data_IF_585283587900
#
_entry.id   IF_585283587900
#
_cell.length_a   1.000
_cell.length_b   1.000
_cell.length_c   1.000
_cell.angle_alpha   90.00
_cell.angle_beta   90.00
_cell.angle_gamma   90.00
#
_symmetry.space_group_name_H-M   'P 1'
#
loop_
_entity.id
_entity.type
_entity.pdbx_description
1 polymer ?
#
# COMPACT_ATOMS: atom_id res chain seq x y z
N UNK A 1 -46.89 23.93 -14.09
CA UNK A 1 -45.36 24.78 -14.19
C UNK A 1 -45.03 24.04 -13.03
N UNK A 2 -44.70 23.14 -11.60
CA UNK A 2 -44.70 23.34 -10.48
C UNK A 2 -43.23 22.19 -10.70
N UNK A 3 -44.17 20.85 -11.61
CA UNK A 3 -43.72 19.77 -11.70
C UNK A 3 -42.13 19.68 -12.26
N UNK A 4 -41.52 20.60 -13.51
CA UNK A 4 -40.84 20.38 -14.18
C UNK A 4 -39.85 20.83 -13.62
N UNK A 5 -39.87 21.68 -12.57
CA UNK A 5 -38.91 22.64 -11.76
C UNK A 5 -38.96 21.19 -9.96
N UNK A 6 -39.60 20.26 -9.71
CA UNK A 6 -39.37 19.50 -9.19
C UNK A 6 -39.09 17.95 -9.54
N UNK A 7 -39.19 17.80 -10.78
CA UNK A 7 -37.90 16.67 -11.45
C UNK A 7 -36.77 17.13 -11.72
N UNK A 8 -36.62 18.67 -11.87
CA UNK A 8 -35.31 19.22 -12.52
C UNK A 8 -34.23 18.96 -11.11
N UNK A 9 -35.28 19.31 -10.02
CA UNK A 9 -34.21 19.46 -8.72
C UNK A 9 -34.38 17.99 -8.21
N UNK A 10 -34.85 16.65 -8.23
CA UNK A 10 -34.95 15.47 -7.70
C UNK A 10 -33.59 15.14 -9.04
N UNK A 11 -33.11 15.24 -9.98
CA UNK A 11 -32.30 14.39 -11.10
C UNK A 11 -31.02 14.87 -10.56
N UNK A 12 -30.96 16.54 -10.18
CA UNK A 12 -29.60 17.40 -10.24
C UNK A 12 -29.25 17.01 -8.60
N UNK A 13 -29.93 16.41 -7.32
CA UNK A 13 -29.89 16.14 -6.59
C UNK A 13 -29.46 14.94 -6.26
N UNK A 14 -29.81 13.82 -7.28
CA UNK A 14 -29.29 12.61 -7.70
C UNK A 14 -28.36 11.98 -8.11
N UNK A 15 -27.04 13.26 -9.17
CA UNK A 15 -26.62 12.98 -9.50
C UNK A 15 -25.06 13.92 -8.88
N UNK A 16 -25.89 14.68 -7.73
CA UNK A 16 -24.46 15.07 -6.98
C UNK A 16 -24.48 14.14 -5.78
N UNK A 17 -25.28 13.52 -5.44
CA UNK A 17 -25.54 11.92 -4.38
C UNK A 17 -24.43 11.13 -4.93
N UNK A 18 -24.88 10.45 -6.32
CA UNK A 18 -23.62 9.70 -7.01
C UNK A 18 -22.45 9.80 -7.24
N UNK A 19 -22.32 11.32 -7.55
CA UNK A 19 -20.64 11.66 -7.47
C UNK A 19 -20.04 11.96 -6.75
N UNK A 20 -20.89 11.90 -5.32
CA UNK A 20 -20.73 12.03 -3.98
C UNK A 20 -19.77 10.52 -3.77
N UNK A 21 -20.83 9.45 -3.69
CA UNK A 21 -20.38 8.33 -3.16
C UNK A 21 -19.19 7.47 -3.93
N UNK A 22 -19.14 7.75 -5.88
CA UNK A 22 -18.02 8.02 -6.72
C UNK A 22 -16.82 8.46 -6.32
N UNK A 23 -16.89 9.90 -5.58
CA UNK A 23 -16.08 10.25 -5.18
C UNK A 23 -15.02 9.46 -4.04
N UNK A 24 -15.96 9.24 -2.92
CA UNK A 24 -15.66 8.56 -1.70
C UNK A 24 -15.32 7.09 -1.68
N UNK A 25 -15.90 6.21 -2.71
CA UNK A 25 -15.21 5.03 -3.39
C UNK A 25 -14.06 4.85 -3.85
N UNK A 26 -13.44 5.94 -4.61
CA UNK A 26 -12.35 6.41 -5.53
C UNK A 26 -11.43 6.63 -4.50
N UNK A 27 -11.81 7.47 -3.35
CA UNK A 27 -10.70 7.94 -2.65
C UNK A 27 -10.63 6.41 -1.33
N UNK A 28 -11.56 6.26 -1.23
CA UNK A 28 -11.46 4.59 -0.74
C UNK A 28 -10.52 3.40 -1.35
N UNK A 29 -10.64 3.27 -1.97
CA UNK A 29 -9.62 2.20 -3.03
C UNK A 29 -8.28 2.95 -3.13
N UNK A 30 -8.44 4.33 -3.16
CA UNK A 30 -6.94 5.29 -3.69
C UNK A 30 -6.31 4.61 -1.66
N UNK A 31 -6.86 4.93 -1.18
CA UNK A 31 -6.45 5.35 0.33
C UNK A 31 -5.98 3.92 0.88
N UNK A 32 -6.79 3.02 0.56
CA UNK A 32 -5.64 1.49 0.47
C UNK A 32 -4.51 1.05 -0.29
N UNK A 33 -4.94 1.47 -1.75
CA UNK A 33 -3.61 1.32 -2.82
C UNK A 33 -2.29 1.96 -2.33
N UNK A 34 -2.55 3.01 -1.22
CA UNK A 34 -1.55 3.94 -1.09
C UNK A 34 -0.77 3.31 0.19
N UNK A 35 -1.41 2.27 1.41
CA UNK A 35 -1.11 2.28 2.37
C UNK A 35 0.08 0.67 2.43
N UNK A 36 1.14 0.66 2.86
CA UNK A 36 1.77 -0.43 2.91
C UNK A 36 1.73 -1.45 3.43
N UNK A 37 0.50 -1.12 4.87
CA UNK A 37 -0.12 -2.31 5.28
C UNK A 37 -1.15 -1.62 5.43
N UNK A 38 -2.73 -2.63 5.54
CA UNK A 38 -3.78 -2.65 5.63
C UNK A 38 -4.65 -2.20 6.67
N UNK A 39 -3.55 -2.59 7.80
CA UNK A 39 -3.78 -1.97 9.58
C UNK A 39 -2.90 -0.81 10.14
N UNK A 40 -2.13 -0.52 9.32
CA UNK A 40 -1.06 0.36 9.63
C UNK A 40 -1.12 1.87 9.31
N UNK A 41 -1.49 2.80 9.67
CA UNK A 41 -1.68 4.15 8.75
C UNK A 41 -0.26 4.26 8.52
N UNK A 42 -0.32 4.99 6.95
CA UNK A 42 1.46 5.06 6.52
C UNK A 42 1.17 6.99 6.74
N UNK A 43 2.11 7.29 6.95
CA UNK A 43 2.79 8.70 7.35
C UNK A 43 2.87 9.84 6.18
N UNK A 44 2.80 8.64 4.97
CA UNK A 44 3.28 9.34 3.59
C UNK A 44 1.78 9.92 3.07
N UNK A 45 1.92 11.20 2.73
CA UNK A 45 0.66 11.77 2.15
C UNK A 45 0.04 11.47 0.85
N UNK A 46 -1.02 11.55 0.72
CA UNK A 46 -1.62 10.91 -0.66
C UNK A 46 -1.17 11.61 -1.90
N UNK A 47 -0.40 12.75 -1.77
CA UNK A 47 0.05 13.75 -2.65
C UNK A 47 1.46 12.87 -3.64
N UNK A 48 2.13 12.39 -2.84
CA UNK A 48 3.11 11.21 -3.05
C UNK A 48 2.98 10.01 -3.87
N UNK A 49 1.66 9.49 -4.31
CA UNK A 49 1.22 9.00 -5.20
C UNK A 49 1.34 9.30 -6.65
N UNK A 50 1.47 10.68 -7.16
CA UNK A 50 1.96 11.36 -8.35
C UNK A 50 3.11 12.24 -7.91
N UNK A 51 3.76 12.15 -6.96
CA UNK A 51 4.68 12.88 -6.81
C UNK A 51 6.16 12.39 -7.49
N UNK A 52 6.93 13.30 -8.31
CA UNK A 52 8.15 12.55 -8.80
C UNK A 52 9.46 12.34 -7.84
N UNK A 53 9.14 13.05 -6.58
CA UNK A 53 10.43 13.19 -5.86
C UNK A 53 11.10 11.81 -5.09
N UNK A 54 12.47 11.48 -4.89
CA UNK A 54 12.82 10.39 -4.17
C UNK A 54 12.38 9.77 -3.11
N UNK A 55 11.31 10.52 -2.09
CA UNK A 55 11.23 9.83 -1.13
C UNK A 55 9.64 8.98 -1.79
N UNK A 56 8.82 10.15 -2.51
CA UNK A 56 7.62 9.55 -3.55
C UNK A 56 8.11 8.47 -3.94
N UNK A 57 9.04 8.13 -4.74
CA UNK A 57 9.49 6.95 -5.20
C UNK A 57 9.66 5.67 -4.51
N UNK A 58 10.18 5.99 -3.14
CA UNK A 58 10.39 5.13 -2.36
C UNK A 58 9.36 4.38 -1.70
N UNK A 59 9.05 5.21 -1.43
CA UNK A 59 7.41 5.02 -0.80
C UNK A 59 6.68 4.20 -1.59
N UNK A 60 6.40 4.10 -2.91
CA UNK A 60 5.87 3.87 -3.75
C UNK A 60 6.72 2.00 -4.03
N UNK A 61 7.48 2.32 -4.10
CA UNK A 61 8.12 0.77 -4.02
C UNK A 61 8.12 -0.01 -2.83
N UNK A 62 8.02 0.39 -1.90
CA UNK A 62 7.62 -0.10 -0.48
C UNK A 62 6.10 -0.51 -0.74
N UNK A 63 5.05 0.15 -0.65
CA UNK A 63 3.92 -0.14 -0.63
C UNK A 63 3.66 -1.31 -1.86
N UNK A 64 4.35 -1.29 -2.74
CA UNK A 64 4.49 -2.60 -3.70
C UNK A 64 5.12 -3.88 -2.84
N UNK A 65 5.99 -3.89 -2.41
CA UNK A 65 6.66 -4.70 -0.94
C UNK A 65 5.37 -5.32 -0.57
N UNK A 66 4.79 -4.31 0.46
CA UNK A 66 4.07 -4.82 1.24
C UNK A 66 3.10 -5.59 0.94
N UNK A 67 2.35 -4.85 -0.51
CA UNK A 67 1.01 -5.54 -1.16
C UNK A 67 1.60 -6.99 -1.43
N UNK A 68 2.66 -6.90 -2.04
CA UNK A 68 3.16 -8.63 -2.76
C UNK A 68 3.37 -9.39 -1.43
N UNK A 69 4.05 -9.12 -0.41
CA UNK A 69 3.83 -10.05 0.83
C UNK A 69 2.97 -10.03 1.08
N UNK A 70 1.62 -9.22 1.80
CA UNK A 70 0.70 -9.42 1.87
C UNK A 70 -0.05 -10.56 1.19
N UNK A 71 -0.34 -10.55 -0.24
CA UNK A 71 -0.75 -11.60 -0.85
C UNK A 71 -0.52 -12.69 -0.96
N UNK A 72 0.99 -13.24 -0.68
CA UNK A 72 1.74 -14.37 -0.49
C UNK A 72 1.41 -14.90 0.87
N UNK A 73 1.36 -13.77 2.44
CA UNK A 73 0.68 -14.40 3.31
C UNK A 73 -0.59 -15.20 3.06
N UNK A 74 -1.33 -14.35 2.69
CA UNK A 74 -2.86 -14.89 2.84
C UNK A 74 -3.09 -15.52 1.77
N UNK A 75 -2.17 -15.96 0.84
CA UNK A 75 -2.52 -17.02 -0.02
C UNK A 75 -2.19 -18.45 0.75
N UNK A 76 -1.01 -18.53 1.63
CA UNK A 76 -0.95 -19.55 2.47
C UNK A 76 -1.71 -19.26 3.55
N UNK A 77 -2.56 -18.57 3.75
CA UNK A 77 -3.49 -18.62 5.20
C UNK A 77 -4.58 -19.56 4.92
N UNK A 78 -4.88 -19.44 3.23
CA UNK A 78 -6.19 -20.30 3.02
C UNK A 78 -6.54 -21.92 3.48
N UNK A 79 -7.72 -22.03 3.63
CA UNK A 79 -8.48 -22.69 4.84
C UNK A 79 -7.65 -23.78 5.54
N UNK A 80 -7.75 -24.43 6.95
CA UNK A 80 -6.74 -25.24 7.53
C UNK A 80 -7.86 -26.95 6.76
N UNK A 81 -8.55 -26.76 6.32
CA UNK A 81 -9.83 -28.16 5.57
C UNK A 81 -8.76 -28.77 4.77
N UNK A 82 -7.72 -28.66 3.69
CA UNK A 82 -6.90 -28.86 2.81
C UNK A 82 -5.28 -29.31 3.27
N UNK A 83 -5.23 -28.73 4.90
CA UNK A 83 -3.98 -28.84 5.64
C UNK A 83 -3.06 -30.15 5.92
N UNK A 84 -3.04 -31.02 5.03
CA UNK A 84 -2.28 -32.87 5.26
C UNK A 84 -0.45 -32.62 4.54
N UNK A 85 -0.71 -31.65 4.27
CA UNK A 85 0.35 -31.04 3.27
C UNK A 85 1.03 -30.05 3.89
N UNK A 86 1.01 -29.17 5.02
CA UNK A 86 1.58 -27.81 5.82
C UNK A 86 2.40 -27.50 6.55
N UNK A 87 3.57 -28.93 6.68
CA UNK A 87 4.65 -28.41 8.13
C UNK A 87 5.52 -27.35 7.31
N UNK A 88 5.56 -26.37 6.27
CA UNK A 88 6.43 -25.37 5.72
C UNK A 88 5.56 -24.03 5.80
N UNK A 89 4.53 -23.90 5.56
CA UNK A 89 3.34 -22.88 5.21
C UNK A 89 3.60 -21.91 6.82
N UNK A 90 3.49 -22.31 8.10
CA UNK A 90 3.34 -21.57 9.39
C UNK A 90 5.09 -20.31 8.98
N UNK A 91 5.93 -21.01 8.49
CA UNK A 91 7.27 -19.88 8.22
C UNK A 91 7.10 -19.00 6.76
N UNK A 92 6.28 -19.95 5.92
CA UNK A 92 6.23 -18.52 4.50
C UNK A 92 5.35 -17.74 5.14
N UNK A 93 4.58 -17.87 6.03
CA UNK A 93 3.62 -16.38 6.65
C UNK A 93 4.27 -15.83 7.09
N UNK A 94 5.19 -16.08 8.02
CA UNK A 94 6.13 -15.05 9.37
C UNK A 94 6.96 -14.56 8.58
N UNK A 95 7.53 -15.15 7.48
CA UNK A 95 8.79 -14.72 7.05
C UNK A 95 7.65 -13.29 6.00
N UNK A 96 6.62 -13.60 5.16
CA UNK A 96 5.87 -12.53 4.70
C UNK A 96 5.53 -11.51 5.49
N UNK A 97 5.06 -11.52 6.75
CA UNK A 97 4.62 -11.18 7.39
C UNK A 97 5.34 -10.08 7.90
N UNK A 98 7.04 -10.64 8.55
CA UNK A 98 8.41 -9.70 8.67
C UNK A 98 8.76 -8.79 7.70
N UNK A 99 8.44 -9.45 6.61
CA UNK A 99 8.89 -8.37 5.68
C UNK A 99 8.10 -7.14 5.17
N UNK A 100 7.01 -7.45 5.27
CA UNK A 100 5.64 -6.15 5.48
C UNK A 100 6.03 -5.87 6.69
N UNK A 101 5.99 -5.64 7.90
CA UNK A 101 6.67 -5.11 9.23
C UNK A 101 7.84 -4.33 8.28
N UNK A 102 8.99 -4.61 7.67
CA UNK A 102 9.76 -4.36 7.86
C UNK A 102 9.54 -3.33 6.69
N UNK A 103 9.10 -3.15 5.37
CA UNK A 103 8.51 -2.54 4.64
C UNK A 103 7.93 -1.55 5.22
N UNK A 104 6.97 -1.36 6.45
CA UNK A 104 5.98 -0.20 7.04
C UNK A 104 7.45 0.34 8.15
N UNK A 105 8.29 -0.55 8.42
CA UNK A 105 9.59 0.52 9.23
C UNK A 105 10.17 1.38 8.05
N UNK A 106 10.55 0.80 6.96
CA UNK A 106 11.34 1.30 6.22
C UNK A 106 10.73 2.61 5.63
N UNK A 107 9.09 2.97 5.42
CA UNK A 107 8.45 3.58 5.18
C UNK A 107 8.21 5.10 6.02
N UNK A 108 7.99 4.33 7.14
CA UNK A 108 8.04 5.45 8.23
C UNK A 108 9.56 6.54 8.16
N UNK A 109 10.52 5.86 7.63
CA UNK A 109 12.20 6.54 7.87
C UNK A 109 12.24 7.58 6.66
N UNK A 110 11.51 6.68 5.64
CA UNK A 110 11.67 7.86 4.21
C UNK A 110 10.54 8.94 4.67
N UNK A 111 9.27 8.85 5.56
CA UNK A 111 8.41 10.31 5.36
C UNK A 111 9.46 10.81 6.33
N UNK A 112 9.65 10.55 7.61
CA UNK A 112 10.78 11.66 8.37
C UNK A 112 11.69 12.19 7.82
N UNK A 113 12.16 11.16 6.77
CA UNK A 113 13.47 12.18 6.40
C UNK A 113 13.16 12.85 5.01
N UNK A 114 12.02 12.60 4.62
CA UNK A 114 11.47 13.67 3.77
C UNK A 114 11.49 15.71 4.45
N UNK A 115 10.93 15.21 5.55
CA UNK A 115 11.30 16.42 6.21
C UNK A 115 12.44 17.22 6.94
N UNK A 116 13.32 16.87 6.74
CA UNK A 116 14.88 17.08 6.42
C UNK A 116 15.17 17.86 5.90
N UNK A 117 16.17 18.96 5.98
CA UNK A 117 16.80 19.81 5.17
C UNK A 117 17.35 18.95 4.33
N UNK A 118 17.14 20.27 2.66
CA UNK A 118 18.05 19.20 1.59
C UNK A 118 19.15 18.66 1.57
N UNK A 119 19.88 19.49 2.02
CA UNK A 119 21.80 19.05 2.30
C UNK A 119 21.88 17.63 2.97
N UNK A 120 20.94 16.79 4.12
CA UNK A 120 21.16 16.03 4.61
C UNK A 120 20.34 14.92 4.47
N UNK A 121 19.04 15.89 3.47
CA UNK A 121 17.70 14.93 3.04
C UNK A 121 18.21 13.74 1.98
N UNK A 122 19.47 14.48 0.91
CA UNK A 122 19.81 13.26 -0.03
C UNK A 122 20.79 11.96 0.03
N UNK A 123 21.44 12.62 1.16
CA UNK A 123 22.06 10.92 1.50
C UNK A 123 21.61 10.18 2.20
N UNK A 124 20.72 10.62 3.54
CA UNK A 124 19.89 9.64 4.02
C UNK A 124 18.91 8.63 3.07
N UNK A 125 18.25 9.57 1.87
CA UNK A 125 17.31 8.97 1.08
C UNK A 125 18.01 8.08 0.04
N UNK A 126 19.24 8.20 -0.40
CA UNK A 126 20.08 7.35 -0.70
C UNK A 126 20.45 6.09 -0.33
N UNK A 127 20.79 6.11 1.39
CA UNK A 127 21.08 5.45 1.74
C UNK A 127 19.76 4.09 2.30
N UNK A 128 18.63 4.92 1.99
CA UNK A 128 17.16 4.39 2.51
C UNK A 128 17.40 3.49 0.74
N UNK A 129 17.33 4.05 0.06
CA UNK A 129 17.09 3.65 -1.74
C UNK A 129 17.98 2.18 -1.63
N UNK A 130 19.06 2.05 -0.57
CA UNK A 130 19.53 0.53 -0.70
C UNK A 130 19.08 -0.54 -0.04
N UNK A 131 18.05 -0.26 1.31
CA UNK A 131 17.79 -0.68 2.08
C UNK A 131 16.10 -0.99 1.44
N UNK A 132 15.55 -0.54 0.92
CA UNK A 132 14.52 -0.60 -0.40
C UNK A 132 14.86 -1.81 -1.03
N UNK A 133 15.96 -1.70 -2.05
CA UNK A 133 16.10 -2.75 -2.93
C UNK A 133 16.66 -3.99 -2.10
N UNK A 134 17.23 -4.05 -1.12
CA UNK A 134 16.70 -5.78 -0.71
C UNK A 134 16.14 -5.91 0.28
N UNK A 135 14.50 -5.11 0.20
CA UNK A 135 13.46 -5.50 0.68
C UNK A 135 12.36 -6.20 -0.75
N UNK A 136 13.19 -5.47 -1.69
CA UNK A 136 12.51 -5.48 -2.87
C UNK A 136 13.36 -6.72 -3.62
N UNK A 137 14.52 -7.55 -3.27
CA UNK A 137 14.83 -8.33 -3.65
C UNK A 137 14.84 -9.56 -2.59
N UNK A 138 14.32 -9.49 -1.25
CA UNK A 138 13.66 -10.71 -0.52
C UNK A 138 12.33 -11.23 -1.12
N UNK A 139 11.61 -9.84 -1.37
CA UNK A 139 10.23 -10.23 -1.75
C UNK A 139 9.85 -10.80 -3.32
N UNK A 140 11.08 -10.82 -4.27
CA UNK A 140 11.08 -11.41 -5.30
C UNK A 140 11.53 -12.85 -4.80
N UNK A 141 12.35 -13.41 -4.00
CA UNK A 141 13.17 -14.03 -3.57
C UNK A 141 11.69 -15.13 -3.09
N UNK A 142 11.35 -14.35 -2.05
CA UNK A 142 9.81 -14.83 -1.18
C UNK A 142 9.08 -15.62 -2.17
N UNK A 143 8.34 -14.60 -3.19
CA UNK A 143 7.37 -14.79 -4.11
C UNK A 143 7.59 -16.41 -4.91
N UNK A 144 9.23 -16.54 -5.39
CA UNK A 144 10.04 -17.35 -6.00
C UNK A 144 9.93 -18.62 -5.42
N UNK A 145 9.94 -18.98 -3.92
CA UNK A 145 9.84 -19.85 -3.20
C UNK A 145 7.95 -20.50 -3.07
N UNK A 146 7.43 -19.25 -2.92
CA UNK A 146 5.64 -19.67 -2.64
C UNK A 146 5.47 -20.03 -3.84
N UNK A 147 6.33 -19.93 -5.04
CA UNK A 147 5.53 -20.65 -6.30
C UNK A 147 5.91 -21.92 -6.79
N UNK A 148 6.50 -22.57 -5.90
CA UNK A 148 7.91 -23.93 -5.95
C UNK A 148 6.51 -24.99 -5.35
#
# INVERSE_FOLDING_TARGET
MNWFLLSFLGTAGAIVVACCIVALFVRHRVNRRHRVHPKVPTPAPLTWLADPRAAARLHRRLAKVGHTAGDVADDHRLPQKKLRKAVEQPEMVSLAEELRQQAVHLDHQVARTAGLPSAVRRSHLAQLASSVAEAEFACVRLVSVSAQ
#
